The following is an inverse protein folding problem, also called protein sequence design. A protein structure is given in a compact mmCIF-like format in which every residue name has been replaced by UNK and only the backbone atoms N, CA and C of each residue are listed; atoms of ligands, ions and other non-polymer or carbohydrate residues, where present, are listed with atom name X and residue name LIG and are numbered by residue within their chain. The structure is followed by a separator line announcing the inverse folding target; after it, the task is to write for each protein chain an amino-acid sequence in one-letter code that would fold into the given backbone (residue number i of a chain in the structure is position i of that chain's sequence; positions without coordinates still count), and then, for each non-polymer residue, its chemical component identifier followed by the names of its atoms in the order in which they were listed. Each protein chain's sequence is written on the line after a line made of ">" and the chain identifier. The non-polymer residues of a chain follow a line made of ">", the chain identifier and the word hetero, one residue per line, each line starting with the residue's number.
data_IF_249881646537
#
_entry.id   IF_249881646537
#
_cell.length_a   1.000
_cell.length_b   1.000
_cell.length_c   1.000
_cell.angle_alpha   90.00
_cell.angle_beta   90.00
_cell.angle_gamma   90.00
#
_symmetry.space_group_name_H-M   'P 1'
#
loop_
_entity.id
_entity.type
_entity.pdbx_description
1 polymer ?
#
# COMPACT_ATOMS: atom_id res chain seq x y z
N UNK A 1 -6.46 15.05 25.06
CA UNK A 1 -4.96 15.08 24.12
C UNK A 1 -4.98 15.31 22.57
N UNK A 2 -3.73 16.21 22.19
CA UNK A 2 -4.75 16.27 21.06
C UNK A 2 -3.35 15.29 19.85
N UNK A 3 -3.86 14.94 19.30
CA UNK A 3 -3.01 13.47 18.00
C UNK A 3 -2.52 13.47 16.57
N UNK A 4 -2.13 13.70 16.55
CA UNK A 4 -1.46 12.79 14.82
C UNK A 4 -1.51 11.62 14.22
N UNK A 5 -2.50 11.55 13.46
CA UNK A 5 -2.16 10.10 12.79
C UNK A 5 -1.75 10.34 10.90
N UNK A 6 -0.61 9.90 11.06
CA UNK A 6 0.52 10.02 9.76
C UNK A 6 0.60 8.41 9.41
N UNK A 7 -0.31 8.34 8.49
CA UNK A 7 -0.48 7.60 7.19
C UNK A 7 0.14 7.74 6.28
N UNK A 8 1.56 6.37 6.14
CA UNK A 8 2.57 6.12 5.34
C UNK A 8 1.86 5.07 3.88
N UNK A 9 0.66 4.48 4.02
CA UNK A 9 0.73 3.94 2.93
C UNK A 9 0.84 4.66 1.76
N UNK A 10 0.38 4.46 0.50
CA UNK A 10 0.67 4.41 -0.94
C UNK A 10 -0.84 5.10 -1.46
N UNK A 11 -0.80 6.34 -1.84
CA UNK A 11 -2.03 6.71 -3.00
C UNK A 11 -2.82 6.03 -3.07
N UNK A 12 -3.22 4.96 -3.67
CA UNK A 12 -4.19 3.88 -3.74
C UNK A 12 -4.59 3.29 -2.85
N UNK A 13 -3.68 3.24 -1.69
CA UNK A 13 -4.00 2.17 -0.92
C UNK A 13 -5.45 3.07 0.26
N UNK A 14 -4.88 4.64 -0.09
CA UNK A 14 -5.38 5.78 0.83
C UNK A 14 -6.45 6.27 0.32
N UNK A 15 -7.39 6.33 -1.01
CA UNK A 15 -8.27 6.26 -1.93
C UNK A 15 -9.14 5.38 -1.56
N UNK A 16 -8.27 3.63 -1.35
CA UNK A 16 -9.97 2.92 -1.08
C UNK A 16 -10.15 3.17 0.28
N UNK A 17 -9.43 3.80 1.37
CA UNK A 17 -9.86 3.95 2.58
C UNK A 17 -8.59 4.41 3.66
N UNK A 18 -9.66 5.65 4.02
CA UNK A 18 -8.80 6.84 4.61
C UNK A 18 -9.86 6.97 6.08
N UNK A 19 -9.11 7.93 6.92
CA UNK A 19 -9.43 8.60 8.14
C UNK A 19 -10.32 9.71 7.23
N UNK A 20 -11.57 9.57 7.85
CA UNK A 20 -12.54 10.94 7.70
C UNK A 20 -11.50 12.24 8.71
N UNK A 21 -12.56 13.01 8.43
CA UNK A 21 -12.37 14.02 9.21
C UNK A 21 -12.95 14.06 10.96
N UNK A 22 -12.12 14.19 11.82
CA UNK A 22 -12.60 14.42 13.32
C UNK A 22 -12.22 15.41 14.12
N UNK A 23 -12.70 15.87 15.25
CA UNK A 23 -12.34 16.72 16.08
C UNK A 23 -11.35 16.43 17.07
N UNK A 24 -11.33 14.89 17.03
CA UNK A 24 -10.50 13.91 18.54
C UNK A 24 -8.81 13.77 17.75
N UNK A 25 -8.43 14.26 16.93
CA UNK A 25 -7.35 14.04 15.56
C UNK A 25 -7.14 14.88 14.46
N UNK A 26 -6.03 14.82 14.43
CA UNK A 26 -5.79 15.21 12.91
C UNK A 26 -5.35 14.43 12.19
N UNK A 27 -4.85 14.10 10.68
CA UNK A 27 -4.17 12.90 10.01
C UNK A 27 -3.90 13.59 8.93
N UNK A 28 -2.75 13.10 8.41
CA UNK A 28 -1.72 13.20 6.86
C UNK A 28 -1.49 12.43 6.59
N UNK A 29 -1.26 12.12 5.16
CA UNK A 29 -0.60 11.33 4.73
C UNK A 29 0.93 11.51 3.80
N UNK A 30 1.75 11.14 4.41
CA UNK A 30 2.73 10.97 4.18
C UNK A 30 3.92 9.92 4.12
N UNK A 31 3.42 9.14 2.21
CA UNK A 31 3.73 8.05 1.64
C UNK A 31 5.33 7.83 2.64
N UNK A 32 5.50 6.69 2.91
CA UNK A 32 6.44 6.03 3.68
C UNK A 32 8.08 6.31 2.94
N UNK A 33 8.33 6.74 1.37
CA UNK A 33 8.88 7.30 0.38
C UNK A 33 9.66 8.75 1.09
N UNK A 34 8.48 9.39 1.28
CA UNK A 34 8.81 10.87 1.44
C UNK A 34 8.95 11.55 3.01
N UNK A 35 9.01 10.07 3.96
CA UNK A 35 8.82 10.45 5.47
C UNK A 35 10.51 11.00 5.20
N UNK A 36 11.51 10.65 5.03
CA UNK A 36 13.17 10.86 5.04
C UNK A 36 13.31 12.22 4.99
N UNK A 37 12.26 13.11 4.07
CA UNK A 37 12.26 14.34 3.62
C UNK A 37 11.94 15.26 4.99
N UNK A 38 10.77 14.81 5.08
CA UNK A 38 9.95 15.09 6.56
C UNK A 38 10.33 14.86 7.74
N UNK A 39 10.69 14.25 8.20
CA UNK A 39 11.45 13.79 9.82
C UNK A 39 11.58 15.03 10.94
N UNK A 40 12.12 16.20 10.05
CA UNK A 40 12.26 17.37 11.21
C UNK A 40 10.77 17.98 11.39
N UNK A 41 10.10 18.02 10.19
CA UNK A 41 8.46 18.65 10.55
C UNK A 41 7.72 18.07 11.15
N UNK A 42 7.76 16.32 11.02
CA UNK A 42 7.05 15.65 12.13
C UNK A 42 7.60 15.23 13.36
N UNK A 43 8.45 15.80 13.62
CA UNK A 43 9.16 15.90 15.22
C UNK A 43 8.34 17.56 15.69
N UNK A 44 8.19 18.57 14.94
CA UNK A 44 8.31 19.70 14.90
C UNK A 44 6.76 20.13 15.62
N UNK A 45 5.62 18.76 14.98
CA UNK A 45 4.19 18.56 15.30
C UNK A 45 4.41 18.22 16.56
N UNK A 46 4.99 17.39 17.36
CA UNK A 46 5.20 17.31 18.74
C UNK A 46 5.26 18.25 19.44
N UNK A 47 5.84 19.58 19.39
CA UNK A 47 5.83 21.02 19.90
C UNK A 47 4.09 21.38 20.52
N UNK A 48 3.16 21.04 19.76
CA UNK A 48 1.85 21.28 19.91
C UNK A 48 0.69 20.03 19.75
N UNK A 49 1.53 18.61 19.97
CA UNK A 49 0.54 17.65 19.91
C UNK A 49 1.32 16.38 20.93
N UNK A 50 0.30 15.62 21.42
CA UNK A 50 1.12 14.98 22.93
C UNK A 50 1.60 13.67 22.23
N UNK A 51 1.15 12.78 21.29
CA UNK A 51 1.24 11.97 20.67
C UNK A 51 1.08 11.99 19.10
N UNK A 52 1.90 11.28 18.21
CA UNK A 52 2.06 11.17 16.97
C UNK A 52 2.26 9.46 16.46
N UNK A 53 1.10 9.46 15.77
CA UNK A 53 1.00 7.79 15.53
C UNK A 53 1.08 7.29 13.91
N UNK A 54 1.89 6.58 13.74
CA UNK A 54 2.43 6.39 12.30
C UNK A 54 1.66 5.25 11.94
N UNK A 55 0.87 5.16 10.83
CA UNK A 55 -0.23 3.91 10.43
C UNK A 55 0.13 3.85 9.10
N UNK A 56 -0.15 2.31 8.88
CA UNK A 56 -0.66 1.40 7.76
C UNK A 56 -1.20 0.27 8.24
N UNK A 57 -0.84 -0.23 6.96
CA UNK A 57 -2.05 -1.22 6.69
C UNK A 57 -1.91 -2.35 7.85
N UNK A 58 -1.07 -3.03 7.96
CA UNK A 58 -0.57 -4.31 9.03
C UNK A 58 0.53 -3.98 10.34
N UNK A 59 0.96 -2.88 9.91
CA UNK A 59 1.70 -2.02 11.78
C UNK A 59 3.61 -2.60 11.28
N UNK A 60 3.49 -3.36 10.01
CA UNK A 60 5.15 -3.68 9.71
C UNK A 60 6.13 -2.46 9.02
N UNK A 61 5.39 -2.21 8.13
CA UNK A 61 5.78 -0.64 7.56
C UNK A 61 5.98 0.39 8.56
N UNK A 62 4.77 0.62 9.29
CA UNK A 62 4.98 2.04 10.17
C UNK A 62 6.30 1.71 11.16
N UNK A 63 6.50 0.50 12.14
CA UNK A 63 7.76 -0.19 12.69
C UNK A 63 8.68 0.03 12.56
N UNK A 64 9.01 0.33 10.68
CA UNK A 64 10.71 0.06 10.42
C UNK A 64 10.80 1.08 9.58
N UNK A 65 9.75 2.47 10.21
CA UNK A 65 9.73 3.61 9.59
C UNK A 65 10.19 4.60 11.29
N UNK A 66 9.33 4.15 12.07
CA UNK A 66 9.67 4.64 13.44
C UNK A 66 11.42 3.66 13.96
N UNK A 67 11.40 2.81 13.63
CA UNK A 67 12.75 2.58 13.77
C UNK A 67 13.75 3.27 13.65
N UNK A 68 13.90 3.74 12.30
CA UNK A 68 14.86 4.19 11.17
C UNK A 68 14.54 5.53 11.63
N UNK A 69 13.59 5.84 11.80
CA UNK A 69 13.88 7.83 11.59
C UNK A 69 13.17 8.40 13.25
N UNK A 70 13.23 7.69 13.87
CA UNK A 70 11.93 7.90 15.26
C UNK A 70 12.33 7.18 16.14
N UNK A 71 13.26 6.26 16.53
CA UNK A 71 13.44 5.57 17.25
C UNK A 71 14.23 5.67 18.53
N UNK A 72 14.44 7.37 18.73
CA UNK A 72 14.77 8.06 20.35
C UNK A 72 13.77 8.88 20.76
N UNK A 73 12.38 9.14 19.74
CA UNK A 73 11.31 9.66 20.05
C UNK A 73 10.26 8.73 20.60
N UNK A 74 9.82 8.73 22.05
CA UNK A 74 8.97 8.16 22.90
C UNK A 74 7.66 8.43 22.46
N UNK A 75 6.92 9.50 22.11
CA UNK A 75 6.07 10.09 21.34
C UNK A 75 5.17 10.11 20.07
N UNK A 76 6.44 9.81 19.17
CA UNK A 76 6.39 9.16 18.35
C UNK A 76 6.30 7.39 18.35
N UNK A 77 4.33 6.90 18.03
CA UNK A 77 4.09 5.61 18.25
C UNK A 77 3.94 4.75 17.42
N UNK A 78 3.94 3.49 17.24
CA UNK A 78 3.13 2.93 16.55
C UNK A 78 2.31 1.82 17.21
N UNK A 79 0.84 2.02 16.97
CA UNK A 79 -0.32 1.02 17.87
C UNK A 79 -0.74 0.22 17.08
N UNK A 80 -1.14 -1.09 17.25
CA UNK A 80 -1.74 -2.32 16.78
C UNK A 80 -3.18 -2.24 16.48
N UNK A 81 -3.51 -1.44 17.64
CA UNK A 81 -5.10 -0.88 17.40
C UNK A 81 -5.69 0.09 16.08
N UNK A 82 -4.38 1.34 16.03
CA UNK A 82 -4.72 1.74 14.48
C UNK A 82 -3.95 0.93 13.04
N UNK A 83 -4.63 0.48 12.65
CA UNK A 83 -3.90 -0.43 11.71
C UNK A 83 -5.20 -0.35 10.58
N UNK A 84 -5.02 -0.22 9.61
CA UNK A 84 -5.88 -0.37 8.34
C UNK A 84 -6.49 -1.45 8.33
N UNK A 85 -5.86 -2.75 8.37
CA UNK A 85 -6.34 -4.11 8.42
C UNK A 85 -7.66 -4.59 9.30
N UNK A 86 -7.77 -3.51 10.46
CA UNK A 86 -8.93 -3.91 11.45
C UNK A 86 -9.92 -2.90 11.62
N UNK A 87 -9.84 -1.82 11.02
CA UNK A 87 -11.26 -0.98 10.65
C UNK A 87 -12.34 -1.92 9.78
N UNK A 88 -13.29 -1.09 9.74
CA UNK A 88 -14.22 -1.12 8.98
C UNK A 88 -14.34 0.16 8.18
N UNK A 89 -15.19 0.34 7.02
CA UNK A 89 -15.69 1.51 6.55
C UNK A 89 -16.64 2.21 7.31
N UNK A 90 -17.34 3.33 7.58
CA UNK A 90 -17.88 3.96 8.60
C UNK A 90 -16.76 4.03 9.75
N UNK A 91 -18.23 3.78 10.93
CA UNK A 91 -17.56 4.33 12.21
C UNK A 91 -17.03 3.24 13.17
N UNK A 92 -15.38 3.86 13.62
CA UNK A 92 -14.44 2.57 14.52
C UNK A 92 -14.45 2.96 15.75
N UNK A 93 -14.63 2.82 16.89
CA UNK A 93 -14.28 2.75 18.00
C UNK A 93 -12.88 1.91 18.73
N UNK A 94 -11.92 2.60 18.93
CA UNK A 94 -10.74 2.12 19.22
C UNK A 94 -10.44 2.48 20.41
N UNK A 95 -9.45 1.96 21.29
CA UNK A 95 -8.96 2.76 22.22
C UNK A 95 -7.44 2.83 21.73
N UNK A 96 -6.79 3.96 22.34
CA UNK A 96 -5.37 4.39 22.08
C UNK A 96 -4.86 5.38 23.69
N UNK A 97 -4.24 4.36 23.84
CA UNK A 97 -3.34 4.72 25.38
C UNK A 97 -4.26 4.61 26.80
N UNK A 98 -4.92 5.68 26.97
CA UNK A 98 -6.22 5.54 27.94
C UNK A 98 -7.24 6.24 27.41
N UNK A 99 -7.59 6.14 26.72
CA UNK A 99 -8.80 7.15 25.64
C UNK A 99 -9.36 6.47 24.69
N UNK A 100 -10.52 6.24 24.80
CA UNK A 100 -11.25 5.66 23.91
C UNK A 100 -11.86 6.68 22.43
N UNK A 101 -11.87 6.46 20.95
CA UNK A 101 -11.65 7.31 20.32
C UNK A 101 -12.22 7.01 19.23
N UNK A 102 -13.62 7.63 18.57
CA UNK A 102 -14.67 7.08 17.38
C UNK A 102 -13.78 7.53 16.44
N UNK A 103 -12.84 6.72 15.53
CA UNK A 103 -12.23 6.94 14.13
C UNK A 103 -13.11 6.62 12.94
N UNK A 104 -13.76 7.28 12.24
CA UNK A 104 -14.33 7.42 11.01
C UNK A 104 -13.90 7.06 9.98
N UNK A 105 -13.62 5.63 8.78
CA UNK A 105 -12.84 5.68 7.77
C UNK A 105 -14.13 5.77 6.66
N UNK A 106 -13.52 6.61 5.53
CA UNK A 106 -14.02 6.90 4.68
C UNK A 106 -13.32 6.17 3.36
N UNK A 107 -14.03 5.85 2.25
CA UNK A 107 -13.30 5.51 1.24
C UNK A 107 -14.12 4.90 0.33
N UNK A 108 -13.69 4.04 -0.71
CA UNK A 108 -14.15 3.60 -2.05
C UNK A 108 -13.90 1.88 -2.35
N UNK A 109 -14.42 1.10 -2.33
CA UNK A 109 -13.58 -0.03 -2.90
C UNK A 109 -13.76 -0.07 -4.15
N UNK A 110 -13.88 1.02 -5.10
CA UNK A 110 -13.70 0.72 -6.43
C UNK A 110 -12.28 0.68 -7.25
N UNK A 111 -11.98 -0.19 -8.32
CA UNK A 111 -11.29 0.08 -8.86
C UNK A 111 -10.68 1.29 -9.14
N UNK A 112 -9.51 1.66 -8.51
CA UNK A 112 -9.15 3.10 -9.28
C UNK A 112 -7.24 2.75 -9.94
N UNK A 113 -7.54 3.59 -10.80
CA UNK A 113 -6.41 3.67 -11.67
C UNK A 113 -5.07 4.61 -11.14
N UNK A 114 -5.34 5.18 -10.41
CA UNK A 114 -4.49 6.16 -9.82
C UNK A 114 -2.86 6.14 -9.76
N UNK A 115 -2.24 5.07 -9.64
CA UNK A 115 -1.07 3.90 -9.59
C UNK A 115 -0.60 3.99 -10.75
N UNK A 116 0.37 5.05 -11.30
CA UNK A 116 1.02 5.01 -12.76
C UNK A 116 1.35 3.63 -13.11
N UNK A 117 2.04 2.56 -12.09
CA UNK A 117 2.48 1.94 -12.19
C UNK A 117 1.63 0.29 -12.04
N UNK A 118 0.79 0.82 -11.86
CA UNK A 118 -0.82 -0.29 -11.60
C UNK A 118 -1.25 -0.23 -13.58
N UNK A 119 -1.58 1.45 -13.61
CA UNK A 119 -1.51 1.53 -15.68
C UNK A 119 -0.19 0.98 -16.18
N UNK A 120 0.83 0.87 -15.96
CA UNK A 120 1.71 0.73 -16.96
C UNK A 120 1.57 -1.21 -17.02
N UNK A 121 1.47 -1.55 -15.61
CA UNK A 121 1.77 -3.26 -15.60
C UNK A 121 -0.17 -3.30 -16.04
N UNK A 122 -1.03 -3.14 -16.44
CA UNK A 122 -2.19 -3.26 -16.84
C UNK A 122 -1.89 -3.43 -18.49
N UNK A 123 -1.77 -2.41 -18.84
CA UNK A 123 -1.27 -1.75 -20.51
C UNK A 123 -0.37 -2.62 -21.14
N UNK A 124 0.72 -2.93 -20.11
CA UNK A 124 1.96 -3.90 -20.94
C UNK A 124 1.50 -5.06 -20.83
N UNK A 125 1.14 -5.35 -19.58
CA UNK A 125 0.64 -6.90 -19.40
C UNK A 125 -0.71 -7.47 -20.44
N UNK A 126 -1.42 -6.61 -21.02
CA UNK A 126 -2.47 -7.04 -21.80
C UNK A 126 -2.06 -7.01 -23.32
N UNK A 127 -0.76 -6.21 -23.82
CA UNK A 127 -0.24 -5.60 -25.13
C UNK A 127 0.76 -7.20 -24.97
N UNK A 128 1.06 -8.04 -24.34
CA UNK A 128 2.16 -8.44 -24.36
C UNK A 128 1.21 -10.14 -24.54
N UNK A 129 0.51 -9.98 -23.32
CA UNK A 129 -1.02 -11.29 -24.05
C UNK A 129 -1.52 -10.81 -25.67
N UNK A 130 -1.64 -10.16 -26.02
CA UNK A 130 -2.00 -9.99 -27.09
C UNK A 130 -1.37 -10.22 -28.41
N UNK A 131 -0.12 -9.72 -28.08
CA UNK A 131 0.78 -9.72 -29.29
C UNK A 131 1.39 -11.87 -29.40
N UNK A 132 1.40 -11.60 -28.01
CA UNK A 132 2.09 -12.70 -27.38
C UNK A 132 1.01 -14.14 -28.27
N UNK A 133 -0.02 -13.65 -27.94
CA UNK A 133 -1.20 -14.64 -28.76
C UNK A 133 -0.88 -14.93 -29.92
N UNK A 134 -0.46 -13.86 -30.41
CA UNK A 134 -1.25 -13.44 -32.16
C UNK A 134 -0.02 -14.46 -32.74
N UNK A 135 1.43 -14.10 -32.38
CA UNK A 135 2.59 -14.87 -33.00
C UNK A 135 2.69 -16.21 -32.15
N UNK A 136 2.19 -16.74 -31.06
CA UNK A 136 1.54 -18.27 -30.97
C UNK A 136 0.93 -18.83 -31.76
N UNK A 137 -0.31 -18.10 -32.77
CA UNK A 137 -1.05 -18.73 -33.43
C UNK A 137 -0.43 -18.65 -34.91
N UNK A 138 0.33 -17.85 -35.25
CA UNK A 138 1.46 -17.76 -36.21
C UNK A 138 2.42 -18.68 -36.03
N UNK A 139 3.04 -19.17 -35.35
CA UNK A 139 4.10 -20.16 -34.83
C UNK A 139 3.14 -21.55 -34.79
N UNK A 140 2.24 -21.44 -34.48
CA UNK A 140 1.33 -22.83 -34.55
C UNK A 140 1.15 -23.83 -36.22
N UNK A 141 1.25 -22.50 -36.67
CA UNK A 141 1.62 -23.08 -38.29
C UNK A 141 2.36 -23.69 -38.98
N UNK A 142 3.48 -23.48 -38.25
CA UNK A 142 5.11 -23.58 -38.59
C UNK A 142 5.48 -24.54 -37.97
N UNK A 143 6.08 -26.00 -38.40
CA UNK A 143 6.66 -27.35 -37.54
C UNK A 143 7.43 -27.36 -37.00
N UNK A 144 9.03 -26.65 -37.22
CA UNK A 144 9.65 -26.25 -36.63
C UNK A 144 10.16 -25.23 -35.54
N UNK A 145 9.08 -24.07 -35.04
CA UNK A 145 9.23 -23.05 -34.75
C UNK A 145 9.67 -23.28 -32.88
N UNK A 146 10.23 -23.06 -32.24
CA UNK A 146 10.29 -22.74 -30.91
C UNK A 146 9.39 -21.98 -30.62
N UNK A 147 8.34 -22.68 -29.56
CA UNK A 147 6.84 -21.82 -29.07
C UNK A 147 7.70 -21.36 -27.62
N UNK A 148 8.74 -22.18 -26.48
CA UNK A 148 8.93 -21.78 -25.30
C UNK A 148 9.43 -20.27 -25.31
N UNK A 149 9.73 -19.70 -25.66
CA UNK A 149 10.34 -18.40 -25.42
C UNK A 149 8.88 -17.31 -25.37
N UNK A 150 8.09 -17.59 -26.14
CA UNK A 150 6.98 -17.21 -26.18
C UNK A 150 5.62 -17.08 -25.35
N UNK A 151 5.37 -18.94 -24.33
CA UNK A 151 5.11 -19.19 -23.12
C UNK A 151 5.81 -18.61 -21.72
N UNK A 152 7.12 -17.94 -21.87
CA UNK A 152 7.29 -17.36 -21.22
C UNK A 152 7.16 -16.29 -21.23
N UNK A 153 7.34 -15.43 -22.45
CA UNK A 153 6.78 -14.26 -22.19
C UNK A 153 5.61 -13.98 -21.53
N UNK A 154 4.66 -14.46 -22.26
CA UNK A 154 2.99 -14.23 -22.20
C UNK A 154 2.93 -14.86 -20.61
N UNK A 155 3.08 -15.71 -19.82
CA UNK A 155 3.72 -15.82 -18.58
C UNK A 155 4.05 -14.61 -17.86
N UNK A 156 5.00 -14.20 -17.95
CA UNK A 156 5.60 -12.71 -17.42
C UNK A 156 4.37 -11.46 -17.99
N UNK A 157 3.58 -11.73 -19.14
CA UNK A 157 2.60 -10.79 -19.37
C UNK A 157 1.27 -10.71 -18.22
N UNK A 158 1.04 -12.14 -18.08
CA UNK A 158 -0.27 -12.69 -17.52
C UNK A 158 0.56 -12.02 -16.18
N UNK A 159 1.51 -12.31 -14.87
CA UNK A 159 1.63 -11.54 -13.73
C UNK A 159 1.79 -10.69 -14.04
N UNK A 160 2.68 -9.29 -15.39
CA UNK A 160 2.18 -7.83 -15.19
C UNK A 160 0.52 -7.96 -15.37
N UNK A 161 -0.02 -8.20 -15.78
CA UNK A 161 -1.76 -7.94 -15.90
C UNK A 161 -2.38 -8.15 -14.28
N UNK A 162 -1.81 -9.43 -13.94
CA UNK A 162 -2.59 -9.39 -12.55
C UNK A 162 -2.12 -8.25 -11.45
N UNK A 163 -0.51 -8.54 -11.42
CA UNK A 163 -0.03 -7.87 -10.54
C UNK A 163 -0.73 -5.82 -10.69
N UNK A 164 -0.72 -5.30 -11.58
CA UNK A 164 -1.62 -4.69 -12.05
C UNK A 164 -3.27 -4.35 -11.81
N UNK A 165 -3.74 -5.04 -11.65
CA UNK A 165 -5.22 -5.63 -11.51
C UNK A 165 -5.66 -5.39 -10.14
N UNK A 166 -4.75 -6.77 -9.18
CA UNK A 166 -5.02 -7.04 -8.04
C UNK A 166 -4.07 -6.09 -6.94
N UNK A 167 -2.95 -4.95 -7.19
CA UNK A 167 -2.14 -4.51 -6.07
C UNK A 167 -1.08 -5.37 -5.69
N UNK A 168 -1.36 -6.17 -5.90
CA UNK A 168 -0.53 -7.61 -5.31
C UNK A 168 0.78 -7.40 -6.12
N UNK A 169 1.92 -7.98 -5.33
CA UNK A 169 3.22 -8.34 -6.26
C UNK A 169 3.12 -10.02 -5.78
N UNK A 170 1.96 -10.48 -6.58
CA UNK A 170 1.78 -12.07 -6.41
C UNK A 170 3.38 -12.90 -6.41
N UNK A 171 4.44 -12.54 -7.46
CA UNK A 171 6.04 -13.25 -6.71
C UNK A 171 6.22 -12.96 -5.73
N UNK A 172 5.95 -11.73 -4.61
CA UNK A 172 6.98 -11.70 -3.81
C UNK A 172 5.69 -12.66 -2.48
N UNK A 173 4.88 -12.70 -3.32
CA UNK A 173 3.98 -13.41 -2.01
C UNK A 173 4.03 -15.29 -2.18
N UNK A 174 4.27 -15.37 -3.44
CA UNK A 174 4.51 -16.49 -3.71
C UNK A 174 5.97 -17.31 -3.11
N UNK A 175 6.66 -16.60 -3.14
CA UNK A 175 8.08 -16.88 -2.68
C UNK A 175 8.16 -16.21 -1.08
N UNK A 176 7.26 -16.21 -0.41
CA UNK A 176 7.30 -15.79 1.15
C UNK A 176 7.74 -16.64 2.08
N UNK A 177 7.04 -18.09 1.22
CA UNK A 177 7.23 -19.32 2.08
C UNK A 177 8.56 -20.36 1.45
N UNK A 178 9.16 -19.62 0.72
CA UNK A 178 10.21 -19.86 0.51
C UNK A 178 11.64 -19.65 0.63
N UNK A 179 11.27 -18.21 1.37
CA UNK A 179 12.28 -17.53 1.45
C UNK A 179 12.32 -17.05 3.46
N UNK A 180 11.23 -17.64 4.10
CA UNK A 180 11.29 -18.13 5.14
C UNK A 180 11.66 -19.36 5.03
#
# INVERSE_FOLDING_TARGET
>A
MRYIFIDIRKSDEVYSKRFGVSNHYEHYNIPMNMIKFNVNTIKDHLNYVDYIYIVCRSGARSQFIKDKYFNDNMNIIVDRNLQFNNFKHGSNIINIGNDIINVNVIGSNKFNYYSIMRIIQTLLGSLILILGSIILYELSKCKNANIIPIIILMLFGLMALINGLTSTCTLSQIFIDYLN
#
